data_IF_535058132729
#
_entry.id   IF_535058132729
#
_cell.length_a   1.000
_cell.length_b   1.000
_cell.length_c   1.000
_cell.angle_alpha   90.00
_cell.angle_beta   90.00
_cell.angle_gamma   90.00
#
_symmetry.space_group_name_H-M   'P 1'
#
loop_
_entity.id
_entity.type
_entity.pdbx_description
1 polymer ?
#
# COMPACT_ATOMS: atom_id res chain seq x y z
N UNK A 1 4.43 12.60 14.92
CA UNK A 1 4.07 12.67 13.70
C UNK A 1 4.54 11.11 13.21
N UNK A 2 3.40 10.18 12.68
CA UNK A 2 3.89 9.34 11.62
C UNK A 2 4.74 9.51 10.34
N UNK A 3 5.63 8.94 10.77
CA UNK A 3 6.35 9.17 9.42
C UNK A 3 6.00 8.28 8.12
N UNK A 4 4.93 8.68 7.41
CA UNK A 4 4.51 8.30 6.08
C UNK A 4 6.07 7.54 5.18
N UNK A 5 6.26 6.51 5.13
CA UNK A 5 7.05 5.89 4.44
C UNK A 5 6.69 5.51 3.13
N UNK A 6 7.38 6.32 2.27
CA UNK A 6 6.74 5.94 0.98
C UNK A 6 7.75 4.94 0.31
N UNK A 7 7.23 3.94 -0.28
CA UNK A 7 7.75 2.89 -1.19
C UNK A 7 7.35 2.48 -2.50
N UNK A 8 8.46 2.26 -3.24
CA UNK A 8 8.01 1.59 -4.52
C UNK A 8 7.36 0.71 -4.62
N UNK A 9 6.53 0.16 -5.18
CA UNK A 9 5.96 -0.92 -5.30
C UNK A 9 7.23 -1.90 -6.11
N UNK A 10 7.52 -1.53 -6.69
CA UNK A 10 8.37 -2.78 -7.33
C UNK A 10 9.63 -3.31 -6.02
N UNK A 11 9.59 -2.59 -5.09
CA UNK A 11 10.72 -2.45 -3.89
C UNK A 11 10.06 -3.40 -2.66
N UNK A 12 8.70 -3.26 -2.68
CA UNK A 12 8.60 -4.02 -1.62
C UNK A 12 7.89 -5.55 -2.23
N UNK A 13 7.53 -6.57 -0.78
CA UNK A 13 7.65 -8.04 -1.08
C UNK A 13 6.20 -8.15 -0.02
N UNK A 14 5.22 -9.12 -0.95
CA UNK A 14 4.28 -9.79 0.11
C UNK A 14 4.76 -10.66 1.58
N UNK A 15 4.10 -9.96 2.56
CA UNK A 15 4.75 -10.26 3.92
C UNK A 15 5.55 -9.04 4.51
N UNK A 16 6.00 -8.19 3.98
CA UNK A 16 7.10 -7.08 4.60
C UNK A 16 6.13 -5.90 5.52
N UNK A 17 6.81 -6.19 6.19
CA UNK A 17 6.56 -4.63 7.24
C UNK A 17 6.35 -2.96 6.84
N UNK A 18 5.49 -2.61 6.16
CA UNK A 18 5.69 -1.45 5.42
C UNK A 18 4.65 -0.55 6.70
N UNK A 19 4.19 -0.97 8.14
CA UNK A 19 3.41 -0.04 8.39
C UNK A 19 2.17 0.34 8.35
N UNK A 20 0.95 0.65 9.01
CA UNK A 20 -0.47 0.45 8.92
C UNK A 20 -0.51 1.88 7.90
N UNK A 21 0.01 3.09 7.44
CA UNK A 21 0.75 4.14 7.23
C UNK A 21 1.47 4.33 6.33
N UNK A 22 1.47 3.13 5.53
CA UNK A 22 2.45 3.12 4.48
C UNK A 22 1.67 4.26 3.26
N UNK A 23 2.93 4.86 2.46
CA UNK A 23 2.20 5.52 1.00
C UNK A 23 2.86 4.63 -0.40
N UNK A 24 2.46 4.20 -0.74
CA UNK A 24 2.83 3.58 -2.09
C UNK A 24 2.74 4.36 -3.68
N UNK A 25 4.33 4.12 -4.08
CA UNK A 25 4.56 4.86 -5.37
C UNK A 25 4.63 4.07 -6.48
N UNK A 26 3.97 4.43 -7.71
CA UNK A 26 3.77 3.10 -8.62
C UNK A 26 3.61 4.05 -9.88
N UNK A 27 4.25 4.14 -11.49
CA UNK A 27 4.28 4.55 -12.52
C UNK A 27 4.44 6.62 -11.77
N UNK A 28 5.65 6.41 -11.47
CA UNK A 28 5.99 7.76 -10.62
C UNK A 28 4.58 8.49 -9.92
N UNK A 29 3.78 8.06 -9.84
CA UNK A 29 2.79 8.94 -8.81
C UNK A 29 2.20 7.91 -7.49
N UNK A 30 1.83 8.84 -6.82
CA UNK A 30 1.20 8.06 -5.25
C UNK A 30 -0.01 7.55 -5.46
N UNK A 31 0.21 6.47 -4.95
CA UNK A 31 -1.56 5.63 -4.88
C UNK A 31 -2.32 6.15 -4.07
N UNK A 32 -3.55 6.13 -4.75
CA UNK A 32 -4.83 6.15 -3.64
C UNK A 32 -4.66 5.23 -2.69
N UNK A 33 -4.91 5.49 -1.05
CA UNK A 33 -5.48 4.56 -0.13
C UNK A 33 -6.82 4.99 -0.01
N UNK A 34 -8.02 4.14 -0.18
CA UNK A 34 -8.73 3.40 0.65
C UNK A 34 -8.97 3.59 1.95
N UNK A 35 -10.42 4.20 2.70
CA UNK A 35 -10.10 3.65 3.83
C UNK A 35 -10.47 2.49 4.38
N UNK A 36 -9.69 2.18 5.96
CA UNK A 36 -9.09 0.85 5.75
C UNK A 36 -10.94 -0.05 6.68
N UNK A 37 -11.15 -1.17 6.02
CA UNK A 37 -11.60 -1.93 6.29
C UNK A 37 -12.75 -2.32 7.69
N UNK A 38 -13.15 -3.44 8.10
CA UNK A 38 -13.33 -3.82 8.99
C UNK A 38 -12.47 -4.27 10.14
N UNK A 39 -11.59 -5.30 9.34
CA UNK A 39 -10.23 -5.90 9.64
C UNK A 39 -8.82 -5.02 10.00
N UNK A 40 -9.24 -3.39 9.36
CA UNK A 40 -8.55 -2.50 8.92
C UNK A 40 -7.39 -2.97 8.13
N UNK A 41 -7.69 -3.68 6.83
CA UNK A 41 -7.26 -3.63 6.10
C UNK A 41 -7.37 -2.84 4.81
N UNK A 42 -6.42 -1.97 4.27
CA UNK A 42 -5.92 -0.57 3.49
C UNK A 42 -6.07 -0.98 2.15
N UNK A 43 -6.59 -0.83 1.16
CA UNK A 43 -6.21 -0.87 -0.36
C UNK A 43 -5.62 0.41 -0.78
N UNK A 44 -4.65 0.12 -1.87
CA UNK A 44 -3.39 1.41 -2.47
C UNK A 44 -4.03 0.96 -3.74
N UNK A 45 -4.05 1.91 -4.29
CA UNK A 45 -4.71 1.55 -5.99
C UNK A 45 -4.21 2.73 -6.99
N UNK A 46 -3.02 2.34 -8.17
CA UNK A 46 -2.27 3.09 -8.92
C UNK A 46 -3.75 3.88 -10.00
N UNK A 47 -3.30 5.28 -9.92
CA UNK A 47 -4.55 5.86 -10.77
C UNK A 47 -4.06 5.15 -12.54
N UNK A 48 -2.79 5.11 -12.85
CA UNK A 48 -2.11 4.81 -13.84
C UNK A 48 -2.20 3.86 -14.84
N UNK A 49 -2.08 2.22 -14.25
CA UNK A 49 -1.90 1.75 -15.02
C UNK A 49 -3.26 0.15 -14.15
N UNK A 50 -3.62 0.84 -12.69
CA UNK A 50 -5.05 0.02 -12.00
C UNK A 50 -3.71 -1.03 -10.87
N UNK A 51 -2.58 -0.98 -11.00
CA UNK A 51 -1.88 -1.94 -9.76
C UNK A 51 -2.67 -1.77 -8.41
N UNK A 52 -2.84 -2.54 -8.05
CA UNK A 52 -3.56 -2.73 -6.09
C UNK A 52 -2.43 -3.06 -5.15
N UNK A 53 -2.33 -2.94 -4.17
CA UNK A 53 -1.56 -3.04 -3.46
C UNK A 53 -2.40 -3.47 -1.81
N UNK A 54 -2.77 -4.29 -1.26
CA UNK A 54 -3.44 -4.89 -0.42
C UNK A 54 -2.59 -4.47 1.18
N UNK A 55 -2.32 -3.71 2.10
CA UNK A 55 -1.58 -3.54 3.34
C UNK A 55 -2.51 -4.13 4.36
N UNK A 56 -2.11 -4.92 5.61
CA UNK A 56 -3.26 -5.56 6.22
C UNK A 56 -3.52 -4.83 7.67
N UNK A 57 -4.31 -4.93 8.65
CA UNK A 57 -4.42 -3.78 10.28
C UNK A 57 -3.15 -3.97 10.60
N UNK A 58 -2.37 -5.32 10.60
CA UNK A 58 -1.24 -4.98 11.15
C UNK A 58 -0.05 -4.60 10.37
N UNK A 59 -0.33 -3.95 9.42
CA UNK A 59 0.98 -2.88 8.35
C UNK A 59 1.64 -3.97 7.63
N UNK A 60 1.41 -5.12 7.29
CA UNK A 60 1.81 -5.81 6.26
C UNK A 60 1.84 -6.04 4.81
N UNK A 61 2.13 -6.23 4.26
CA UNK A 61 1.83 -6.58 2.38
C UNK A 61 0.92 -7.54 2.21
N UNK A 62 0.09 -7.69 1.89
CA UNK A 62 -1.06 -8.91 2.29
C UNK A 62 -0.80 -9.40 0.59
N UNK A 63 -1.20 -8.34 -0.32
CA UNK A 63 -1.08 -8.78 -1.39
C UNK A 63 -1.07 -7.70 -2.79
N UNK A 64 -0.52 -8.04 -4.26
CA UNK A 64 -0.15 -7.16 -4.89
C UNK A 64 -1.09 -7.51 -6.19
N UNK A 65 -1.73 -6.67 -6.75
CA UNK A 65 -2.36 -7.00 -8.10
C UNK A 65 -2.17 -6.41 -9.33
N UNK A 66 -1.68 -6.68 -10.16
CA UNK A 66 -1.53 -6.13 -11.89
C UNK A 66 -2.65 -6.03 -12.51
#
# INVERSE_FOLDING_TARGET
MAIATNYDLDEVSLGDDVGTDATFTCCDETMTVADPDKYGDRTHTCGSCGTCADVTGLGLLGDIRD
#
